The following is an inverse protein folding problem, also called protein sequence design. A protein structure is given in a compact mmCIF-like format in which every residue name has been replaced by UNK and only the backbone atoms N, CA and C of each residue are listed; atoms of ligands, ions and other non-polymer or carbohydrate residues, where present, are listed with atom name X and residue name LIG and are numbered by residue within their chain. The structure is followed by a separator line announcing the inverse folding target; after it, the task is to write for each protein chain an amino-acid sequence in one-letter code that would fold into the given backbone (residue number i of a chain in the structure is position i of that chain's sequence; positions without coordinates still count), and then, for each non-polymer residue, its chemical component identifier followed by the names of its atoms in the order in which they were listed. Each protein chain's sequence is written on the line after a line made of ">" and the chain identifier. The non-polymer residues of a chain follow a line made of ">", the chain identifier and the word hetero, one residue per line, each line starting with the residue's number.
data_IF_537729895660
#
_entry.id   IF_537729895660
#
_cell.length_a   1.000
_cell.length_b   1.000
_cell.length_c   1.000
_cell.angle_alpha   90.00
_cell.angle_beta   90.00
_cell.angle_gamma   90.00
#
_symmetry.space_group_name_H-M   'P 1'
#
loop_
_entity.id
_entity.type
_entity.pdbx_description
1 polymer ?
#
# COMPACT_ATOMS: atom_id res chain seq x y z
N UNK A 1 -16.24 -55.67 -7.39
CA UNK A 1 -15.64 -54.39 -8.11
C UNK A 1 -15.20 -53.52 -7.02
N UNK A 2 -14.37 -53.01 -6.70
CA UNK A 2 -14.39 -52.53 -5.66
C UNK A 2 -14.11 -50.39 -6.13
N UNK A 3 -15.03 -50.03 -5.55
CA UNK A 3 -15.53 -48.42 -6.28
C UNK A 3 -14.34 -47.84 -5.07
N UNK A 4 -13.40 -47.47 -5.68
CA UNK A 4 -12.15 -46.36 -4.93
C UNK A 4 -12.84 -44.86 -5.02
N UNK A 5 -13.70 -44.23 -3.90
CA UNK A 5 -14.09 -42.71 -3.88
C UNK A 5 -13.29 -42.45 -3.25
N UNK A 6 -12.62 -41.69 -4.23
CA UNK A 6 -11.56 -40.38 -4.23
C UNK A 6 -12.16 -39.33 -3.36
N UNK A 7 -12.09 -38.74 -2.21
CA UNK A 7 -12.42 -37.62 -1.35
C UNK A 7 -11.47 -36.41 -2.27
N UNK A 8 -12.04 -35.94 -2.95
CA UNK A 8 -11.49 -34.14 -3.52
C UNK A 8 -11.29 -33.07 -2.44
N UNK A 9 -10.37 -33.26 -1.24
CA UNK A 9 -10.23 -32.22 -0.27
C UNK A 9 -10.21 -31.25 -0.75
N UNK A 10 -10.82 -30.37 -1.00
CA UNK A 10 -11.00 -29.01 -0.95
C UNK A 10 -10.62 -28.10 -0.54
N UNK A 11 -9.06 -27.72 -0.49
CA UNK A 11 -8.23 -26.68 0.78
C UNK A 11 -9.12 -25.26 0.47
N UNK A 12 -10.18 -25.09 1.38
CA UNK A 12 -10.36 -23.62 1.69
C UNK A 12 -9.37 -22.98 1.60
N UNK A 13 -8.51 -21.92 1.01
CA UNK A 13 -7.85 -20.89 0.58
C UNK A 13 -8.34 -19.96 1.63
N UNK A 14 -8.64 -19.77 2.40
CA UNK A 14 -9.32 -18.82 3.38
C UNK A 14 -8.32 -17.30 3.55
N UNK A 15 -9.04 -16.71 2.76
CA UNK A 15 -8.63 -15.48 2.54
C UNK A 15 -7.83 -14.75 3.96
N UNK A 16 -6.64 -14.39 4.26
CA UNK A 16 -6.54 -13.60 5.57
C UNK A 16 -7.21 -12.06 5.45
N UNK A 17 -8.29 -12.07 6.46
CA UNK A 17 -8.68 -10.93 6.78
C UNK A 17 -8.31 -9.59 7.08
N UNK A 18 -8.69 -8.49 6.84
CA UNK A 18 -7.93 -7.71 6.73
C UNK A 18 -7.63 -7.16 8.15
N UNK A 19 -6.90 -6.06 9.05
CA UNK A 19 -6.47 -5.64 10.12
C UNK A 19 -6.72 -4.09 9.86
N UNK A 20 -7.53 -3.72 10.90
CA UNK A 20 -7.72 -2.14 10.89
C UNK A 20 -6.32 -1.27 11.07
N UNK A 21 -6.06 -0.37 10.40
CA UNK A 21 -5.00 0.46 9.93
C UNK A 21 -5.22 1.03 11.39
N UNK A 22 -3.66 1.11 12.26
CA UNK A 22 -3.79 1.99 13.47
C UNK A 22 -3.66 3.41 13.25
N UNK A 23 -4.39 3.66 14.53
CA UNK A 23 -4.98 5.46 14.59
C UNK A 23 -3.45 6.20 15.27
N UNK A 24 -2.43 5.47 15.54
CA UNK A 24 -1.10 5.80 15.50
C UNK A 24 0.11 4.96 15.46
N UNK A 25 1.11 5.32 15.03
CA UNK A 25 2.28 4.71 14.74
C UNK A 25 2.85 3.56 15.73
N UNK A 26 2.39 2.05 15.47
CA UNK A 26 3.15 0.64 16.54
C UNK A 26 4.43 0.68 16.79
N UNK A 27 4.82 0.79 16.08
CA UNK A 27 6.18 0.45 15.56
C UNK A 27 6.38 -1.20 15.20
N UNK A 28 5.33 -1.34 14.87
CA UNK A 28 4.97 -2.95 14.48
C UNK A 28 5.22 -3.01 12.85
N UNK A 29 6.60 -3.48 12.62
CA UNK A 29 6.88 -3.58 10.84
C UNK A 29 6.19 -5.15 10.76
N UNK A 30 5.51 -4.72 9.36
CA UNK A 30 5.20 -6.08 8.95
C UNK A 30 5.48 -6.62 7.26
N UNK A 31 5.96 -7.78 7.03
CA UNK A 31 6.65 -8.23 5.63
C UNK A 31 5.03 -8.34 4.78
N UNK A 32 3.77 -8.36 5.41
CA UNK A 32 2.33 -9.42 4.89
C UNK A 32 1.03 -8.68 5.59
N UNK A 33 0.15 -8.88 4.93
CA UNK A 33 -1.18 -8.80 5.11
C UNK A 33 -2.10 -7.34 4.44
N UNK A 34 -2.91 -7.27 5.01
CA UNK A 34 -4.26 -6.50 4.64
C UNK A 34 -4.80 -5.58 5.62
N UNK A 35 -4.82 -4.40 5.14
CA UNK A 35 -5.24 -2.81 6.35
C UNK A 35 -6.04 -2.32 5.95
N UNK A 36 -7.55 -1.98 6.27
CA UNK A 36 -8.40 -1.18 6.14
C UNK A 36 -8.41 0.00 6.84
N UNK A 37 -8.93 1.12 6.39
CA UNK A 37 -8.83 2.43 7.18
C UNK A 37 -9.75 3.23 6.51
N UNK A 38 -9.70 4.30 7.13
CA UNK A 38 -10.80 5.63 6.29
C UNK A 38 -12.07 5.60 6.45
N UNK A 39 -12.94 6.52 5.94
CA UNK A 39 -14.28 6.74 5.83
C UNK A 39 -14.78 6.55 4.78
N UNK A 40 -16.09 6.16 4.71
CA UNK A 40 -17.02 6.06 3.61
C UNK A 40 -17.47 7.10 2.99
N UNK A 41 -16.55 8.38 2.98
CA UNK A 41 -16.90 9.60 2.15
C UNK A 41 -16.02 10.27 0.98
N UNK A 42 -16.05 10.41 0.16
CA UNK A 42 -15.50 11.37 -1.11
C UNK A 42 -14.63 11.83 -0.74
N UNK A 43 -13.19 11.72 -1.52
CA UNK A 43 -12.00 12.47 -1.06
C UNK A 43 -11.65 12.62 -2.35
N UNK A 44 -10.41 13.68 -2.55
CA UNK A 44 -9.22 13.83 -3.26
C UNK A 44 -7.95 13.32 -2.88
N UNK A 45 -7.22 13.40 -3.90
CA UNK A 45 -5.90 13.05 -3.45
C UNK A 45 -5.00 14.45 -4.02
N UNK A 46 -4.42 14.82 -2.55
CA UNK A 46 -3.13 16.18 -2.63
C UNK A 46 -2.00 15.98 -3.19
N UNK A 47 -1.76 15.61 -2.20
CA UNK A 47 0.14 15.41 -2.31
C UNK A 47 0.65 14.00 -1.58
N UNK A 48 1.37 13.47 -2.51
CA UNK A 48 2.75 12.57 -1.72
C UNK A 48 3.38 13.35 -1.40
N UNK A 49 3.85 12.96 -0.12
CA UNK A 49 5.08 13.29 0.76
C UNK A 49 6.06 12.80 1.30
N UNK A 50 7.40 12.58 1.00
CA UNK A 50 8.77 11.81 1.37
C UNK A 50 9.25 12.72 2.42
N UNK A 51 9.76 11.48 3.66
CA UNK A 51 10.83 12.02 4.16
C UNK A 51 11.42 10.78 4.66
N UNK A 52 13.21 10.87 5.52
CA UNK A 52 13.75 9.81 5.49
C UNK A 52 14.36 10.01 6.80
N UNK A 53 14.09 9.26 7.74
CA UNK A 53 15.06 8.99 9.10
C UNK A 53 16.49 8.79 8.52
N UNK A 54 17.52 8.91 8.51
CA UNK A 54 19.02 8.91 8.30
C UNK A 54 19.30 7.88 9.38
N UNK A 55 18.85 7.72 10.83
CA UNK A 55 19.48 6.73 12.18
C UNK A 55 19.07 5.41 11.93
N UNK A 56 17.86 5.26 11.40
CA UNK A 56 17.05 4.08 11.27
C UNK A 56 16.70 3.52 10.12
N UNK A 57 17.21 4.20 9.49
CA UNK A 57 17.15 4.34 7.76
C UNK A 57 15.47 3.71 6.98
N UNK A 58 14.59 4.51 7.77
CA UNK A 58 13.08 4.77 8.20
C UNK A 58 12.98 5.66 6.91
N UNK A 59 11.94 5.21 5.58
CA UNK A 59 11.30 5.94 4.58
C UNK A 59 10.28 6.25 5.48
N UNK A 60 9.44 7.18 5.21
CA UNK A 60 7.98 8.17 5.37
C UNK A 60 7.28 8.29 4.25
N UNK A 61 6.67 7.70 3.63
CA UNK A 61 5.71 7.93 2.77
C UNK A 61 4.05 8.33 3.09
N UNK A 62 3.95 9.66 2.88
CA UNK A 62 2.37 10.12 3.11
C UNK A 62 1.70 10.74 2.23
N UNK A 63 0.31 9.43 1.96
CA UNK A 63 -0.63 10.32 0.97
C UNK A 63 -1.55 11.07 1.56
N UNK A 64 -1.85 12.54 1.35
CA UNK A 64 -2.75 13.50 1.75
C UNK A 64 -3.89 13.75 1.12
N UNK A 65 -4.74 13.74 1.61
CA UNK A 65 -6.69 13.84 1.53
C UNK A 65 -6.82 14.98 1.56
N UNK A 66 -8.14 15.67 0.74
CA UNK A 66 -9.06 16.29 0.71
C UNK A 66 -10.16 16.21 0.81
N UNK A 67 -11.41 16.57 1.62
CA UNK A 67 -12.62 16.86 1.28
C UNK A 67 -13.09 16.54 -0.12
N UNK A 68 -13.88 15.88 -0.72
CA UNK A 68 -14.42 16.18 -2.51
C UNK A 68 -15.13 17.20 -2.74
N UNK A 69 -15.83 18.13 -1.51
CA UNK A 69 -16.11 19.29 -2.27
C UNK A 69 -15.43 20.58 -1.78
N UNK A 70 -15.19 20.59 -0.42
CA UNK A 70 -14.84 21.72 0.39
C UNK A 70 -12.81 21.93 -0.25
N UNK A 71 -12.38 20.83 -0.47
CA UNK A 71 -10.92 20.75 -0.70
C UNK A 71 -10.55 21.10 0.57
N UNK A 72 -10.74 20.37 1.89
CA UNK A 72 -10.30 21.20 3.58
C UNK A 72 -9.24 19.66 3.46
N UNK A 73 -8.15 20.06 3.58
CA UNK A 73 -6.81 19.12 3.91
C UNK A 73 -7.13 18.46 5.01
N UNK A 74 -6.85 17.44 5.53
CA UNK A 74 -6.03 16.67 6.38
C UNK A 74 -7.32 16.00 6.81
N UNK A 75 -8.48 16.37 6.64
CA UNK A 75 -10.20 16.01 7.59
C UNK A 75 -10.23 14.57 7.14
N UNK A 76 -10.83 14.47 6.05
CA UNK A 76 -10.98 13.32 5.45
C UNK A 76 -10.20 12.73 5.09
N UNK A 77 -9.85 11.01 4.70
CA UNK A 77 -9.63 10.13 3.96
C UNK A 77 -10.54 9.13 3.48
N UNK A 78 -10.75 8.91 2.63
CA UNK A 78 -11.51 7.70 1.84
C UNK A 78 -11.22 6.52 2.16
N UNK A 79 -12.75 5.81 2.34
CA UNK A 79 -12.28 4.14 2.61
C UNK A 79 -10.98 3.82 1.78
N UNK A 80 -10.12 3.25 2.72
CA UNK A 80 -8.92 2.08 1.94
C UNK A 80 -8.50 0.78 1.97
N UNK A 81 -7.86 0.33 1.46
CA UNK A 81 -6.90 -1.22 1.60
C UNK A 81 -5.92 -0.79 1.25
N UNK A 82 -4.69 -1.40 2.59
CA UNK A 82 -3.37 -1.36 1.79
C UNK A 82 -3.15 -3.02 2.36
N UNK A 83 -2.48 -3.58 1.12
CA UNK A 83 -1.88 -5.10 0.80
C UNK A 83 -1.26 -5.10 -0.04
N UNK A 84 0.16 -5.58 1.34
CA UNK A 84 1.45 -5.88 0.98
C UNK A 84 1.86 -7.05 -0.35
N UNK A 85 2.22 -7.01 -1.37
CA UNK A 85 2.59 -8.16 -2.28
C UNK A 85 4.04 -8.84 -2.13
N UNK A 86 4.15 -9.48 -1.57
CA UNK A 86 5.78 -9.47 -1.70
C UNK A 86 6.44 -10.09 -2.44
N UNK A 87 7.84 -10.20 -3.06
CA UNK A 87 8.58 -10.44 -4.37
C UNK A 87 8.03 -11.80 -5.25
N UNK A 88 7.46 -11.95 -6.22
CA UNK A 88 7.36 -13.65 -6.30
C UNK A 88 8.56 -14.12 -7.34
N UNK A 89 9.17 -15.33 -6.64
CA UNK A 89 10.22 -15.93 -7.18
C UNK A 89 10.17 -16.78 -8.07
N UNK A 90 10.38 -17.12 -9.24
CA UNK A 90 10.61 -18.54 -9.73
C UNK A 90 12.48 -19.07 -9.63
N UNK A 91 12.30 -20.27 -8.95
CA UNK A 91 13.64 -21.57 -9.45
C UNK A 91 13.69 -21.78 -10.87
N UNK A 92 14.72 -21.54 -11.62
CA UNK A 92 14.95 -22.01 -13.17
C UNK A 92 15.70 -23.48 -12.54
N UNK A 93 16.16 -24.36 -13.41
CA UNK A 93 16.69 -25.80 -13.39
C UNK A 93 17.72 -26.14 -12.92
N UNK A 94 19.00 -24.53 -12.44
CA UNK A 94 19.94 -24.56 -12.03
C UNK A 94 20.34 -24.35 -10.59
N UNK A 95 18.72 -24.03 -10.15
CA UNK A 95 19.17 -23.30 -8.06
C UNK A 95 18.74 -22.03 -8.69
N UNK A 96 19.16 -21.21 -9.68
CA UNK A 96 19.06 -19.78 -10.17
C UNK A 96 17.60 -18.96 -9.26
N UNK A 97 17.51 -18.14 -8.57
CA UNK A 97 16.61 -17.40 -8.64
C UNK A 97 16.32 -16.46 -9.63
N UNK A 98 14.93 -16.00 -9.95
CA UNK A 98 14.40 -14.94 -10.45
C UNK A 98 13.58 -14.50 -10.40
N UNK A 99 13.29 -13.10 -10.07
CA UNK A 99 12.50 -12.20 -9.16
C UNK A 99 11.47 -12.16 -10.21
N UNK A 100 10.25 -12.85 -10.99
CA UNK A 100 9.47 -12.42 -11.42
C UNK A 100 8.21 -11.11 -11.34
N UNK A 101 8.50 -10.59 -10.15
CA UNK A 101 7.82 -9.89 -10.08
C UNK A 101 8.19 -8.90 -8.64
N UNK A 102 8.67 -7.80 -8.92
CA UNK A 102 9.08 -6.92 -7.26
C UNK A 102 8.50 -6.84 -6.29
N UNK A 103 8.72 -6.74 -5.18
CA UNK A 103 7.88 -6.47 -3.60
C UNK A 103 7.27 -5.12 -3.90
N UNK A 104 6.33 -5.03 -3.90
CA UNK A 104 5.38 -3.81 -3.63
C UNK A 104 3.82 -3.57 -2.82
N UNK A 105 3.75 -2.38 -2.38
CA UNK A 105 1.93 -2.60 -1.82
C UNK A 105 1.11 -1.81 -2.83
N UNK A 106 -0.35 -2.46 -2.96
CA UNK A 106 -1.33 -2.17 -3.19
C UNK A 106 -2.31 -1.32 -2.47
N UNK A 107 -2.98 -0.27 -2.93
CA UNK A 107 -3.91 0.72 -2.17
C UNK A 107 -5.26 0.96 -2.84
N UNK A 108 -6.27 -0.12 -2.71
CA UNK A 108 -7.22 0.57 -3.17
C UNK A 108 -7.82 1.95 -2.24
N UNK A 109 -8.45 2.67 -2.86
CA UNK A 109 -9.27 3.68 -2.68
C UNK A 109 -10.84 4.19 -2.80
N UNK A 110 -11.71 4.20 -2.42
CA UNK A 110 -12.87 4.35 -2.76
C UNK A 110 -13.20 5.52 -3.41
N UNK A 111 -14.07 6.08 -3.88
CA UNK A 111 -15.02 7.38 -3.87
C UNK A 111 -13.41 8.67 -4.19
N UNK A 112 -12.69 8.42 -4.94
CA UNK A 112 -11.65 9.70 -5.39
C UNK A 112 -12.00 10.06 -6.57
N UNK A 113 -12.30 11.51 -6.20
CA UNK A 113 -12.93 12.48 -7.56
C UNK A 113 -12.05 13.06 -7.87
N UNK A 114 -10.44 13.63 -7.65
CA UNK A 114 -9.46 13.69 -8.03
C UNK A 114 -8.14 13.74 -7.97
N UNK A 115 -7.27 13.74 -8.43
CA UNK A 115 -5.87 12.93 -8.18
C UNK A 115 -4.84 14.74 -8.55
N UNK A 116 -4.51 15.50 -7.73
CA UNK A 116 -3.70 16.51 -7.71
C UNK A 116 -2.27 16.16 -7.92
N UNK A 117 -1.81 15.13 -7.42
CA UNK A 117 -0.50 14.77 -7.33
C UNK A 117 0.62 14.84 -8.30
N UNK A 118 1.29 16.16 -8.33
CA UNK A 118 2.39 16.35 -9.23
C UNK A 118 3.29 15.62 -10.11
N UNK A 119 3.49 14.80 -10.78
CA UNK A 119 3.96 14.11 -11.50
C UNK A 119 5.61 14.36 -10.99
N UNK A 120 5.79 15.80 -11.70
CA UNK A 120 7.29 15.79 -11.06
C UNK A 120 8.01 16.26 -10.33
N UNK A 121 7.13 16.76 -9.15
CA UNK A 121 7.41 17.07 -7.73
C UNK A 121 7.33 15.58 -6.94
N UNK A 122 6.19 14.19 -7.62
CA UNK A 122 7.02 12.73 -6.88
C UNK A 122 7.59 11.98 -7.77
N UNK A 123 8.28 12.21 -9.25
CA UNK A 123 9.68 12.33 -9.63
C UNK A 123 10.91 12.50 -8.72
N UNK A 124 10.88 13.48 -8.17
CA UNK A 124 11.92 14.18 -7.17
C UNK A 124 12.42 13.41 -6.04
N UNK A 125 10.85 13.15 -5.59
CA UNK A 125 10.98 12.41 -4.11
C UNK A 125 11.41 10.62 -4.53
N UNK A 126 11.13 10.44 -5.22
CA UNK A 126 11.47 9.13 -5.91
C UNK A 126 12.85 8.80 -6.00
N UNK A 127 13.77 10.02 -6.67
CA UNK A 127 14.98 9.66 -7.08
C UNK A 127 15.49 10.05 -5.55
N UNK A 128 15.22 10.59 -4.47
CA UNK A 128 15.66 10.56 -2.99
C UNK A 128 15.73 9.39 -2.35
N UNK A 129 14.08 8.62 -2.62
CA UNK A 129 14.31 7.02 -1.80
C UNK A 129 15.43 5.96 -1.84
N UNK A 130 15.52 5.07 -1.28
CA UNK A 130 16.49 3.85 -1.71
C UNK A 130 15.63 2.68 -1.19
N UNK A 131 14.07 3.06 -1.24
CA UNK A 131 13.75 1.80 -0.64
C UNK A 131 12.57 1.74 -1.83
N UNK A 132 11.86 3.25 -2.40
CA UNK A 132 10.77 2.83 -3.42
C UNK A 132 10.72 3.09 -4.49
N UNK A 133 11.33 2.02 -5.48
CA UNK A 133 10.91 2.44 -7.00
C UNK A 133 10.39 3.29 -8.05
N UNK A 134 9.39 3.08 -7.63
CA UNK A 134 8.10 3.79 -8.51
C UNK A 134 6.71 3.74 -7.54
N UNK A 135 5.75 5.09 -7.73
CA UNK A 135 4.57 4.70 -6.99
C UNK A 135 3.64 5.37 -8.55
N UNK A 136 2.79 4.52 -8.82
CA UNK A 136 1.73 4.38 -9.63
C UNK A 136 0.60 4.67 -9.72
N UNK A 137 -0.56 5.93 -10.27
CA UNK A 137 -1.82 6.11 -9.54
C UNK A 137 -2.37 5.31 -10.85
N UNK A 138 -3.46 4.13 -10.72
CA UNK A 138 -4.54 4.08 -11.89
C UNK A 138 -5.13 4.45 -12.08
N UNK A 139 -6.10 4.68 -13.06
CA UNK A 139 -7.28 5.55 -13.54
C UNK A 139 -8.08 4.59 -12.93
N UNK A 140 -9.42 5.42 -12.63
CA UNK A 140 -10.57 4.92 -12.06
C UNK A 140 -11.16 3.81 -12.47
N UNK A 141 -11.01 2.78 -11.28
CA UNK A 141 -12.06 1.36 -12.30
C UNK A 141 -13.54 1.51 -12.03
N UNK A 142 -14.50 2.04 -10.80
CA UNK A 142 -15.36 2.18 -10.80
C UNK A 142 -15.94 3.45 -10.06
N UNK A 143 -17.09 4.40 -10.20
CA UNK A 143 -17.16 5.18 -8.94
C UNK A 143 -16.28 6.25 -8.45
N UNK A 144 -15.10 6.31 -9.12
CA UNK A 144 -13.87 7.13 -8.74
C UNK A 144 -13.21 5.92 -7.71
N UNK A 145 -13.36 4.95 -7.76
CA UNK A 145 -12.59 3.94 -7.07
C UNK A 145 -11.04 3.99 -8.15
N UNK A 146 -9.64 3.94 -7.36
CA UNK A 146 -8.66 4.26 -7.96
C UNK A 146 -7.45 3.26 -7.22
N UNK A 147 -6.59 2.70 -7.95
CA UNK A 147 -5.18 1.84 -7.26
C UNK A 147 -4.20 2.78 -7.36
N UNK A 148 -3.06 2.63 -6.42
CA UNK A 148 -2.07 3.14 -6.14
C UNK A 148 -1.17 1.68 -5.64
N UNK A 149 -0.32 1.29 -6.80
CA UNK A 149 1.07 0.34 -6.17
C UNK A 149 1.97 1.19 -6.04
N UNK A 150 2.82 0.87 -5.19
CA UNK A 150 3.85 1.60 -4.84
C UNK A 150 4.72 0.35 -4.99
N UNK A 151 5.70 0.30 -5.67
CA UNK A 151 6.82 -0.73 -6.03
C UNK A 151 8.30 -0.57 -5.67
N UNK A 152 9.09 -1.79 -4.75
CA UNK A 152 10.41 -1.34 -3.91
C UNK A 152 11.17 -1.90 -4.75
N UNK A 153 12.21 -1.28 -4.20
CA UNK A 153 13.54 -1.88 -4.65
C UNK A 153 14.35 -2.79 -4.30
N UNK A 154 13.74 -3.46 -3.29
CA UNK A 154 14.50 -4.42 -2.41
C UNK A 154 13.22 -4.69 -1.15
N UNK A 155 12.91 -5.76 -0.29
CA UNK A 155 12.57 -6.25 0.49
C UNK A 155 12.12 -5.30 1.38
N UNK A 156 10.91 -4.99 1.71
CA UNK A 156 10.96 -3.92 3.06
C UNK A 156 9.49 -4.47 4.30
N UNK A 157 9.66 -4.41 5.15
CA UNK A 157 8.74 -3.97 6.26
C UNK A 157 7.80 -2.72 6.06
N UNK A 158 6.81 -2.60 6.28
CA UNK A 158 5.85 -1.82 6.22
C UNK A 158 5.33 -1.40 7.60
N UNK A 159 4.70 -0.67 7.83
CA UNK A 159 3.66 0.23 9.38
C UNK A 159 2.64 0.79 8.40
N UNK A 160 1.61 0.48 8.25
CA UNK A 160 0.50 1.21 7.66
C UNK A 160 0.08 1.91 9.32
N UNK A 161 -0.06 3.42 9.26
CA UNK A 161 -1.14 4.04 10.34
C UNK A 161 -1.71 5.53 9.54
N UNK A 162 -2.74 5.95 10.21
CA UNK A 162 -4.02 6.91 10.22
C UNK A 162 -4.05 8.01 11.18
N UNK A 163 -3.39 9.02 11.12
CA UNK A 163 -3.22 10.11 12.45
C UNK A 163 -4.71 10.65 13.41
N UNK A 164 -4.90 10.43 14.11
CA UNK A 164 -6.21 11.09 14.79
C UNK A 164 -6.36 12.07 14.34
N UNK A 165 -5.09 13.73 14.36
CA UNK A 165 -5.64 15.14 14.65
C UNK A 165 -5.21 15.06 13.05
N UNK A 166 -4.96 14.35 12.15
CA UNK A 166 -4.91 14.13 10.80
C UNK A 166 -5.52 13.42 9.75
N UNK A 167 -6.55 12.96 10.57
CA UNK A 167 -7.61 11.86 9.57
C UNK A 167 -7.40 12.20 8.28
N UNK A 168 -7.47 13.08 7.41
CA UNK A 168 -7.13 12.85 6.11
C UNK A 168 -5.39 12.56 5.47
N UNK A 169 -5.06 11.57 6.09
CA UNK A 169 -3.58 11.20 5.92
C UNK A 169 -3.66 9.40 5.62
N UNK A 170 -2.79 8.93 4.95
CA UNK A 170 -2.74 7.69 4.89
C UNK A 170 -0.75 7.72 5.25
N UNK A 171 -0.10 6.99 6.10
CA UNK A 171 1.27 7.13 6.34
C UNK A 171 1.98 5.99 6.21
N UNK A 172 2.63 5.28 6.08
CA UNK A 172 3.30 4.59 5.33
C UNK A 172 5.11 4.71 5.84
N UNK A 173 4.99 3.71 6.67
CA UNK A 173 6.89 3.64 7.15
C UNK A 173 7.21 2.44 6.93
N UNK A 174 8.24 2.40 6.22
CA UNK A 174 9.09 1.33 5.52
C UNK A 174 10.44 1.15 6.37
N UNK A 175 10.95 0.38 6.36
CA UNK A 175 12.31 -0.12 6.79
C UNK A 175 12.55 -1.35 6.16
N UNK A 176 13.82 -0.98 5.65
CA UNK A 176 14.71 -2.13 5.02
C UNK A 176 15.02 -3.47 5.65
N UNK A 177 13.92 -5.01 5.33
CA UNK A 177 14.41 -6.18 5.50
C UNK A 177 15.99 -6.23 5.92
N UNK A 178 16.02 -6.81 6.80
CA UNK A 178 17.14 -7.21 6.45
C UNK A 178 17.81 -8.66 6.80
#
# INVERSE_FOLDING_TARGET
>A
MFVILTLLASTLIAAVPARPVPRTSSKLFVDSGSFDGGSPLAANIEAIRFSRNPKDQTERWVIDFSDARSRTLQQIAPDFQVRIAPSDKVVLGEGKEFELNPPRVLISLSSIKANYVDPTVLNRMLKKSQLVRNIRFYPPIEDGDRAIEITFKKSVLLEPHQPLQKEGRLVLDLKPRK
#
